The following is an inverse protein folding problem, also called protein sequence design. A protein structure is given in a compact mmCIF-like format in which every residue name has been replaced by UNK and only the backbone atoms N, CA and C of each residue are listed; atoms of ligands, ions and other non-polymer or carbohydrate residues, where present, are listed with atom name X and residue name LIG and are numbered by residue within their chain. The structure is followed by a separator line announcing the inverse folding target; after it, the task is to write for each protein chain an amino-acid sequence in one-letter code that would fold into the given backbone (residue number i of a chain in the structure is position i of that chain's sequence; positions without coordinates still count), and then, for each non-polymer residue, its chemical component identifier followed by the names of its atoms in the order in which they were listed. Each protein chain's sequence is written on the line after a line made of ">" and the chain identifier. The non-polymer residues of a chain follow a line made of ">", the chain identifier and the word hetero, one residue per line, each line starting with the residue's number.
data_IF_669438519228
#
_entry.id   IF_669438519228
#
_cell.length_a   1.000
_cell.length_b   1.000
_cell.length_c   1.000
_cell.angle_alpha   90.00
_cell.angle_beta   90.00
_cell.angle_gamma   90.00
#
_symmetry.space_group_name_H-M   'P 1'
#
loop_
_entity.id
_entity.type
_entity.pdbx_description
1 polymer ?
#
# COMPACT_ATOMS: atom_id res chain seq x y z
N UNK A 1 25.05 -37.88 6.75
CA UNK A 1 25.59 -37.83 5.04
C UNK A 1 25.95 -36.47 5.02
N UNK A 2 27.18 -36.28 3.99
CA UNK A 2 27.45 -35.10 3.17
C UNK A 2 26.35 -34.05 3.06
N UNK A 3 25.28 -35.09 2.43
CA UNK A 3 23.86 -34.32 1.89
C UNK A 3 23.01 -33.56 2.77
N UNK A 4 23.22 -34.54 4.12
CA UNK A 4 22.33 -33.94 4.97
C UNK A 4 22.47 -33.13 5.96
N UNK A 5 23.86 -32.69 6.16
CA UNK A 5 24.38 -31.34 6.35
C UNK A 5 24.85 -30.52 5.50
N UNK A 6 24.76 -30.35 4.10
CA UNK A 6 24.07 -29.25 3.31
C UNK A 6 23.10 -28.65 3.59
N UNK A 7 22.15 -29.74 3.39
CA UNK A 7 20.55 -29.57 3.53
C UNK A 7 20.43 -28.98 5.38
N UNK A 8 20.50 -29.24 5.90
CA UNK A 8 20.50 -28.52 7.09
C UNK A 8 21.08 -27.08 7.13
N UNK A 9 22.60 -27.22 6.64
CA UNK A 9 23.21 -25.61 6.81
C UNK A 9 22.26 -25.12 5.57
N UNK A 10 21.75 -25.15 4.36
CA UNK A 10 21.20 -24.28 3.60
C UNK A 10 19.67 -24.00 3.84
N UNK A 11 19.48 -24.58 5.19
CA UNK A 11 17.71 -24.17 5.55
C UNK A 11 17.91 -23.56 7.00
N UNK A 12 19.26 -22.84 7.31
CA UNK A 12 19.61 -22.36 8.71
C UNK A 12 20.35 -21.10 8.18
N UNK A 13 21.40 -20.82 7.14
CA UNK A 13 21.97 -20.00 6.85
C UNK A 13 21.05 -18.86 6.79
N UNK A 14 22.02 -17.72 7.40
CA UNK A 14 21.52 -16.41 7.48
C UNK A 14 21.84 -15.20 5.93
N UNK A 15 20.74 -15.20 4.98
CA UNK A 15 21.34 -14.35 3.82
C UNK A 15 21.15 -13.28 3.40
N UNK A 16 20.70 -12.22 4.87
CA UNK A 16 20.49 -10.85 4.80
C UNK A 16 18.90 -10.74 4.82
N UNK A 17 18.57 -9.22 4.95
CA UNK A 17 17.38 -9.25 4.67
C UNK A 17 16.50 -9.52 5.93
N UNK A 18 16.81 -10.35 7.00
CA UNK A 18 15.90 -10.90 7.89
C UNK A 18 15.56 -12.16 6.85
N UNK A 19 16.63 -13.03 5.82
CA UNK A 19 16.17 -14.53 5.27
C UNK A 19 17.24 -15.53 6.18
N UNK A 20 16.34 -16.12 6.75
CA UNK A 20 17.12 -17.20 7.16
C UNK A 20 16.64 -18.43 6.10
N UNK A 21 17.34 -19.63 5.95
CA UNK A 21 17.43 -20.37 4.29
C UNK A 21 17.53 -19.87 3.40
N UNK A 22 17.72 -20.99 2.23
CA UNK A 22 17.55 -21.07 1.42
C UNK A 22 16.14 -20.46 0.55
N UNK A 23 15.56 -21.66 0.88
CA UNK A 23 13.68 -21.45 -0.19
C UNK A 23 13.20 -19.76 0.13
N UNK A 24 13.61 -19.16 1.84
CA UNK A 24 12.73 -17.29 1.87
C UNK A 24 13.90 -17.00 1.22
N UNK A 25 15.48 -17.11 1.41
CA UNK A 25 15.91 -15.85 0.63
C UNK A 25 15.71 -15.76 -0.89
N UNK A 26 15.90 -17.43 -2.05
CA UNK A 26 14.70 -17.53 -3.13
C UNK A 26 13.87 -16.62 -3.36
N UNK A 27 12.81 -16.89 -2.60
CA UNK A 27 11.67 -16.04 -2.58
C UNK A 27 11.57 -14.70 -2.57
N UNK A 28 12.84 -14.27 -1.71
CA UNK A 28 13.08 -12.34 -1.00
C UNK A 28 13.59 -12.25 -1.99
N UNK A 29 15.09 -12.80 -2.74
CA UNK A 29 15.83 -11.76 -3.62
C UNK A 29 15.67 -12.17 -5.43
N UNK A 30 14.50 -13.09 -5.17
CA UNK A 30 14.34 -13.66 -7.15
C UNK A 30 12.62 -13.95 -7.31
N UNK A 31 11.79 -14.13 -6.10
CA UNK A 31 10.75 -14.40 -6.42
C UNK A 31 10.55 -15.82 -6.53
N UNK A 32 11.07 -16.59 -6.37
CA UNK A 32 11.20 -18.18 -7.07
C UNK A 32 11.40 -19.04 -5.75
N UNK A 33 11.10 -20.14 -6.27
CA UNK A 33 11.42 -21.19 -5.33
C UNK A 33 12.98 -21.58 -5.22
N UNK A 34 13.51 -22.22 -4.14
CA UNK A 34 15.20 -22.68 -4.56
C UNK A 34 14.99 -23.43 -6.07
N UNK A 35 14.68 -24.35 -6.07
CA UNK A 35 14.85 -25.56 -7.50
C UNK A 35 14.61 -24.41 -8.40
N UNK A 36 14.17 -23.42 -8.46
CA UNK A 36 13.73 -22.66 -9.72
C UNK A 36 14.61 -21.67 -10.31
N UNK A 37 15.50 -21.62 -9.08
CA UNK A 37 16.84 -20.51 -9.39
C UNK A 37 17.65 -21.17 -10.25
N UNK A 38 18.49 -19.91 -11.00
CA UNK A 38 19.13 -19.99 -12.21
C UNK A 38 20.58 -20.00 -11.67
N UNK A 39 21.44 -20.38 -12.72
CA UNK A 39 22.81 -20.55 -12.06
C UNK A 39 23.59 -19.19 -11.30
N UNK A 40 23.31 -17.97 -12.05
CA UNK A 40 23.66 -16.53 -11.89
C UNK A 40 23.19 -16.03 -10.54
N UNK A 41 21.81 -16.79 -10.04
CA UNK A 41 20.81 -16.86 -8.85
C UNK A 41 21.69 -17.29 -7.47
N UNK A 42 21.85 -18.60 -7.96
CA UNK A 42 22.44 -19.59 -6.79
C UNK A 42 23.94 -18.68 -6.91
N UNK A 43 25.07 -18.52 -7.19
CA UNK A 43 25.95 -17.72 -7.08
C UNK A 43 25.81 -16.43 -6.21
N UNK A 44 24.64 -15.62 -6.75
CA UNK A 44 24.26 -14.37 -5.71
C UNK A 44 24.17 -14.95 -4.05
N UNK A 45 23.41 -15.84 -4.29
CA UNK A 45 23.02 -16.34 -3.10
C UNK A 45 24.17 -16.88 -2.20
N UNK A 46 25.03 -18.01 -2.33
CA UNK A 46 26.02 -18.32 -2.19
C UNK A 46 27.27 -17.13 -1.95
N UNK A 47 27.39 -15.96 -2.15
CA UNK A 47 27.94 -14.74 -2.16
C UNK A 47 27.81 -13.97 -1.23
N UNK A 48 26.21 -14.03 -0.74
CA UNK A 48 25.76 -13.81 0.42
C UNK A 48 26.29 -14.41 1.86
N UNK A 49 26.50 -15.15 1.99
CA UNK A 49 26.85 -15.76 3.50
C UNK A 49 28.07 -15.21 3.56
N UNK A 50 29.14 -14.67 3.04
CA UNK A 50 30.46 -14.14 3.47
C UNK A 50 29.86 -12.77 4.54
N UNK A 51 29.36 -12.16 3.83
CA UNK A 51 28.81 -10.41 4.59
C UNK A 51 27.18 -10.62 4.01
N UNK A 52 26.26 -10.75 4.59
CA UNK A 52 24.92 -10.97 4.06
C UNK A 52 24.39 -9.37 4.24
N UNK A 53 25.01 -8.60 5.23
CA UNK A 53 24.39 -7.27 5.14
C UNK A 53 24.94 -6.18 4.11
N UNK A 54 26.24 -5.99 3.64
CA UNK A 54 27.07 -5.81 2.61
C UNK A 54 26.93 -6.08 1.48
N UNK A 55 26.65 -7.32 0.94
CA UNK A 55 26.77 -7.68 -0.45
C UNK A 55 25.07 -8.12 -0.73
N UNK A 56 24.20 -7.38 0.17
CA UNK A 56 22.46 -7.38 -0.21
C UNK A 56 22.35 -6.50 -1.36
N UNK A 57 22.08 -7.10 -2.89
CA UNK A 57 21.59 -6.39 -3.42
C UNK A 57 20.51 -4.92 -3.38
N UNK A 58 19.58 -5.39 -2.68
CA UNK A 58 18.81 -4.16 -1.90
C UNK A 58 19.48 -3.38 -1.10
N UNK A 59 20.85 -3.48 -0.98
CA UNK A 59 21.50 -2.32 -0.10
C UNK A 59 21.13 -1.12 -0.70
N UNK A 60 20.66 0.15 -0.04
CA UNK A 60 20.45 1.44 -1.12
C UNK A 60 21.96 2.02 -0.99
N UNK A 61 23.04 1.61 -0.48
CA UNK A 61 24.44 1.89 -1.31
C UNK A 61 24.74 1.50 -2.59
N UNK A 62 25.12 2.39 -3.84
CA UNK A 62 25.73 1.96 -5.17
C UNK A 62 26.95 1.14 -4.93
N UNK A 63 27.99 1.15 -3.77
CA UNK A 63 28.92 0.78 -3.58
C UNK A 63 28.93 -0.93 -3.21
N UNK A 64 27.76 -0.71 -2.40
CA UNK A 64 27.44 -2.00 -1.71
C UNK A 64 26.95 -3.29 -3.20
N UNK A 65 25.93 -2.32 -3.92
CA UNK A 65 25.32 -3.16 -4.80
C UNK A 65 26.37 -3.70 -5.73
N UNK A 66 27.37 -2.94 -6.33
CA UNK A 66 28.56 -3.34 -7.05
C UNK A 66 29.00 -4.12 -6.50
N UNK A 67 29.78 -4.26 -5.52
CA UNK A 67 30.42 -5.15 -4.38
C UNK A 67 29.82 -6.97 -4.24
N UNK A 68 27.82 -6.66 -4.34
CA UNK A 68 27.15 -7.80 -4.87
C UNK A 68 26.91 -8.18 -5.86
N UNK A 69 27.74 -7.62 -7.22
CA UNK A 69 27.89 -7.99 -8.06
C UNK A 69 29.26 -8.68 -8.61
N UNK A 70 30.22 -7.43 -8.07
CA UNK A 70 31.61 -8.52 -7.86
C UNK A 70 32.09 -9.74 -7.29
N UNK A 71 30.85 -10.08 -6.01
CA UNK A 71 30.76 -10.94 -5.00
C UNK A 71 30.22 -12.19 -5.79
N UNK A 72 29.17 -11.94 -6.37
CA UNK A 72 28.68 -12.92 -7.41
C UNK A 72 29.49 -13.56 -8.56
N UNK A 73 30.03 -12.12 -8.75
CA UNK A 73 31.37 -12.96 -10.08
C UNK A 73 32.61 -13.42 -9.88
N UNK A 74 32.50 -13.34 -8.26
CA UNK A 74 34.00 -14.53 -7.71
C UNK A 74 33.44 -15.92 -7.40
N UNK A 75 32.29 -16.02 -7.33
CA UNK A 75 31.46 -16.96 -7.22
C UNK A 75 31.61 -18.05 -8.32
N UNK A 76 31.03 -17.44 -9.41
CA UNK A 76 31.09 -17.81 -11.10
C UNK A 76 32.21 -18.20 -11.25
N UNK A 77 33.85 -17.34 -11.30
CA UNK A 77 34.53 -17.99 -11.42
C UNK A 77 35.19 -18.92 -10.35
N UNK A 78 34.80 -18.99 -9.32
CA UNK A 78 35.52 -20.53 -8.74
C UNK A 78 34.40 -22.14 -9.10
N UNK A 79 33.21 -21.66 -9.49
CA UNK A 79 32.72 -22.65 -10.15
C UNK A 79 33.10 -23.06 -11.64
N UNK A 80 34.05 -22.13 -12.37
CA UNK A 80 34.43 -22.47 -13.30
C UNK A 80 36.00 -23.45 -12.90
N UNK A 81 36.78 -22.73 -11.65
CA UNK A 81 37.78 -23.37 -11.59
C UNK A 81 37.80 -25.28 -10.89
N UNK A 82 36.31 -24.88 -10.28
CA UNK A 82 35.70 -26.67 -9.33
C UNK A 82 35.71 -27.29 -10.81
N UNK A 83 35.13 -27.04 -12.19
CA UNK A 83 34.70 -27.67 -12.79
C UNK A 83 32.95 -27.59 -13.50
N UNK A 84 32.29 -26.73 -12.56
CA UNK A 84 30.99 -26.79 -12.00
C UNK A 84 30.31 -25.82 -13.77
N UNK A 85 30.99 -24.95 -14.08
CA UNK A 85 30.78 -24.22 -15.07
C UNK A 85 31.90 -23.90 -15.75
N UNK A 86 31.32 -23.77 -17.32
CA UNK A 86 32.03 -23.21 -18.77
C UNK A 86 32.66 -22.16 -18.33
N UNK A 87 33.69 -21.67 -18.96
CA UNK A 87 34.22 -20.20 -18.87
C UNK A 87 33.75 -19.15 -19.40
N UNK A 88 33.39 -19.72 -21.37
CA UNK A 88 32.26 -18.85 -22.03
C UNK A 88 30.97 -18.91 -20.84
N UNK A 89 30.28 -19.48 -20.36
CA UNK A 89 28.99 -19.07 -19.64
C UNK A 89 29.52 -18.10 -18.52
N UNK A 90 30.14 -18.66 -17.99
CA UNK A 90 30.85 -17.64 -16.32
C UNK A 90 30.97 -16.28 -17.12
N UNK A 91 31.51 -15.95 -18.54
CA UNK A 91 31.97 -14.38 -19.07
C UNK A 91 30.73 -14.09 -19.60
N UNK A 92 29.57 -14.58 -20.15
CA UNK A 92 28.00 -14.32 -20.09
C UNK A 92 27.24 -13.91 -19.18
N UNK A 93 27.45 -14.47 -17.80
CA UNK A 93 26.67 -14.59 -16.74
C UNK A 93 27.19 -13.54 -16.03
N UNK A 94 28.49 -13.64 -15.93
CA UNK A 94 29.59 -12.15 -15.36
C UNK A 94 28.82 -10.66 -15.64
N UNK A 95 28.37 -10.21 -16.75
CA UNK A 95 28.16 -9.05 -17.76
C UNK A 95 26.59 -8.93 -17.23
N UNK A 96 25.62 -9.49 -17.27
CA UNK A 96 24.13 -9.76 -16.85
C UNK A 96 24.07 -9.17 -15.22
N UNK A 97 23.36 -8.19 -15.07
CA UNK A 97 22.76 -7.58 -13.99
C UNK A 97 22.21 -8.47 -12.94
N UNK A 98 22.14 -8.08 -11.44
CA UNK A 98 21.23 -9.15 -10.66
C UNK A 98 20.11 -8.46 -11.08
N UNK A 99 19.14 -9.70 -11.13
CA UNK A 99 17.56 -9.24 -11.52
C UNK A 99 16.96 -9.85 -10.15
N UNK A 100 16.58 -8.39 -9.27
CA UNK A 100 15.60 -9.35 -8.27
C UNK A 100 14.13 -9.18 -8.28
N UNK A 101 13.50 -9.73 -7.74
CA UNK A 101 12.31 -9.93 -7.19
C UNK A 101 12.16 -8.32 -7.03
N UNK A 102 11.02 -7.72 -7.09
CA UNK A 102 10.77 -6.19 -6.62
C UNK A 102 11.58 -5.66 -5.37
N UNK A 103 12.01 -4.26 -5.64
CA UNK A 103 12.90 -3.66 -4.94
C UNK A 103 11.85 -3.23 -3.41
N UNK A 104 10.56 -3.47 -3.29
CA UNK A 104 9.35 -3.41 -2.48
C UNK A 104 8.86 -4.78 -2.02
N UNK A 105 9.38 -5.97 -2.68
CA UNK A 105 8.67 -6.97 -1.79
C UNK A 105 9.40 -7.36 -0.57
N UNK A 106 9.04 -6.49 0.68
CA UNK A 106 8.46 -6.78 1.74
C UNK A 106 7.24 -7.27 1.11
N UNK A 107 7.40 -8.40 1.17
CA UNK A 107 5.15 -8.68 1.42
C UNK A 107 5.01 -7.85 2.04
N UNK A 108 4.39 -6.51 1.64
CA UNK A 108 3.13 -5.90 1.93
C UNK A 108 2.07 -6.91 2.36
N UNK A 109 2.54 -7.86 3.58
CA UNK A 109 1.11 -7.58 4.06
C UNK A 109 -0.13 -7.65 3.46
N UNK A 110 -1.18 -8.44 2.81
CA UNK A 110 -2.53 -8.01 1.98
C UNK A 110 -3.55 -6.88 3.06
N UNK A 111 -3.22 -7.14 3.96
CA UNK A 111 -4.23 -6.59 4.85
C UNK A 111 -3.18 -5.94 6.23
N UNK A 112 -2.27 -5.50 5.80
CA UNK A 112 -1.43 -4.81 7.13
C UNK A 112 -1.85 -4.59 8.31
N UNK A 113 -3.05 -3.64 8.14
CA UNK A 113 -4.00 -3.16 9.34
C UNK A 113 -4.14 -3.99 9.86
N UNK A 114 -5.18 -5.53 9.34
CA UNK A 114 -5.53 -6.38 10.16
C UNK A 114 -4.46 -7.58 10.62
N UNK A 115 -3.52 -7.65 10.11
CA UNK A 115 -1.70 -8.42 10.91
C UNK A 115 -1.82 -7.48 11.98
N UNK A 116 -1.38 -6.50 11.89
CA UNK A 116 -1.18 -5.75 13.30
C UNK A 116 -2.35 -5.75 14.31
N UNK A 117 -3.27 -5.60 14.05
CA UNK A 117 -4.26 -5.57 15.10
C UNK A 117 -4.29 -7.50 15.92
N UNK A 118 -4.20 -8.25 14.89
CA UNK A 118 -3.69 -9.20 15.31
C UNK A 118 -2.25 -9.79 15.84
N UNK A 119 -1.90 -8.80 15.20
CA UNK A 119 0.11 -9.33 16.12
C UNK A 119 -0.29 -8.40 17.81
N UNK A 120 -1.07 -7.42 17.52
CA UNK A 120 -0.95 -6.96 19.24
C UNK A 120 -1.65 -7.60 20.32
N UNK A 121 -3.08 -8.04 19.75
CA UNK A 121 -3.52 -9.12 19.98
C UNK A 121 -3.25 -10.41 20.61
N UNK A 122 -2.27 -10.79 20.19
CA UNK A 122 -1.15 -11.82 20.20
C UNK A 122 -0.19 -11.44 21.46
N UNK A 123 0.34 -10.64 21.52
CA UNK A 123 1.21 -10.00 22.20
C UNK A 123 0.50 -9.72 23.60
N UNK A 124 -0.45 -9.54 23.83
CA UNK A 124 -1.13 -9.29 24.73
C UNK A 124 -1.52 -10.43 25.74
N UNK A 125 -1.93 -11.60 24.90
CA UNK A 125 -2.39 -12.54 25.52
C UNK A 125 -1.64 -14.10 25.79
N UNK A 126 0.28 -14.00 24.71
CA UNK A 126 0.89 -14.86 24.60
C UNK A 126 2.27 -14.80 24.97
N UNK A 127 2.67 -13.04 25.07
CA UNK A 127 3.48 -12.08 25.73
C UNK A 127 4.21 -12.37 24.06
N UNK A 128 5.20 -11.52 24.22
CA UNK A 128 5.98 -10.69 22.79
C UNK A 128 6.65 -11.90 22.49
N UNK A 129 7.71 -13.08 23.48
CA UNK A 129 8.62 -13.59 22.96
C UNK A 129 7.79 -14.83 22.21
N UNK A 130 6.67 -15.58 22.90
CA UNK A 130 5.86 -16.61 22.23
C UNK A 130 5.63 -16.10 20.97
N UNK A 131 4.86 -15.06 20.35
CA UNK A 131 5.03 -14.60 19.27
C UNK A 131 6.03 -14.59 18.01
N UNK A 132 7.26 -13.98 18.70
CA UNK A 132 8.22 -14.24 17.71
C UNK A 132 9.39 -15.32 17.62
N UNK A 133 9.50 -16.00 18.76
CA UNK A 133 10.29 -17.22 18.30
C UNK A 133 9.54 -18.73 18.80
N UNK A 134 7.89 -18.67 19.07
CA UNK A 134 7.45 -19.75 19.25
C UNK A 134 6.54 -20.58 18.14
N UNK A 135 6.84 -20.34 16.90
CA UNK A 135 6.60 -20.64 15.68
C UNK A 135 5.11 -20.90 15.15
N UNK A 136 4.19 -19.60 15.87
CA UNK A 136 2.46 -19.73 15.80
C UNK A 136 2.42 -19.41 14.37
N UNK A 137 1.22 -20.53 14.32
CA UNK A 137 0.43 -20.27 12.99
C UNK A 137 -0.38 -19.44 13.27
N UNK A 138 -1.10 -18.63 12.82
CA UNK A 138 -2.53 -17.63 12.81
C UNK A 138 -3.16 -18.09 11.60
N UNK A 139 -4.78 -18.67 11.53
CA UNK A 139 -5.56 -18.39 11.00
C UNK A 139 -6.34 -17.21 10.90
N UNK A 140 -6.74 -16.27 10.17
CA UNK A 140 -7.67 -15.14 9.59
C UNK A 140 -8.53 -15.75 9.17
N UNK A 141 -9.83 -14.73 9.31
CA UNK A 141 -11.16 -14.64 8.22
C UNK A 141 -10.95 -13.73 7.14
N UNK A 142 -10.19 -13.14 7.00
CA UNK A 142 -9.57 -12.21 6.09
C UNK A 142 -9.60 -13.00 4.52
N UNK A 143 -10.15 -12.90 4.00
CA UNK A 143 -10.42 -13.05 2.15
C UNK A 143 -9.21 -11.74 1.56
N UNK A 144 -8.42 -12.72 0.77
CA UNK A 144 -7.28 -11.90 0.14
C UNK A 144 -7.95 -11.04 -1.17
N UNK A 145 -9.18 -11.62 -2.01
CA UNK A 145 -9.55 -10.86 -3.14
C UNK A 145 -10.40 -9.69 -2.05
N UNK A 146 -11.15 -10.13 -1.34
CA UNK A 146 -12.17 -9.04 -0.68
C UNK A 146 -11.12 -7.81 -0.22
N UNK A 147 -10.29 -8.36 0.33
CA UNK A 147 -9.22 -7.17 0.97
C UNK A 147 -8.15 -6.71 -0.13
N UNK A 148 -7.96 -7.20 -0.91
CA UNK A 148 -7.41 -6.21 -2.13
C UNK A 148 -8.38 -5.34 -3.14
N UNK A 149 -9.53 -5.64 -3.03
CA UNK A 149 -10.77 -4.93 -3.22
C UNK A 149 -11.22 -3.95 -2.59
N UNK A 150 -11.02 -4.14 -1.49
CA UNK A 150 -10.95 -2.95 -0.01
C UNK A 150 -9.99 -2.03 -0.49
N UNK A 151 -8.58 -2.42 -0.74
CA UNK A 151 -7.47 -1.40 -0.47
C UNK A 151 -7.62 -0.81 -1.81
N UNK A 152 -8.07 -1.03 -2.67
CA UNK A 152 -7.80 -0.40 -4.18
C UNK A 152 -9.34 0.15 -4.00
N UNK A 153 -10.56 0.14 -2.84
CA UNK A 153 -11.72 1.09 -3.15
C UNK A 153 -11.64 2.11 -2.60
N UNK A 154 -10.90 2.08 -1.19
CA UNK A 154 -10.39 2.91 -0.55
C UNK A 154 -9.54 3.65 -0.97
N UNK A 155 -8.01 3.69 -1.48
CA UNK A 155 -6.99 4.45 -2.06
C UNK A 155 -8.16 5.26 -3.68
N UNK A 156 -8.92 4.50 -4.06
CA UNK A 156 -9.47 5.43 -5.39
C UNK A 156 -10.21 6.28 -4.54
N UNK A 157 -11.10 5.73 -3.49
CA UNK A 157 -12.23 6.95 -2.98
C UNK A 157 -11.27 8.17 -2.34
N UNK A 158 -10.27 8.09 -1.63
CA UNK A 158 -9.60 9.04 -1.06
C UNK A 158 -8.67 9.72 -2.05
N UNK A 159 -8.68 9.18 -3.14
CA UNK A 159 -8.13 10.04 -4.30
C UNK A 159 -9.21 10.90 -5.04
N UNK A 160 -9.81 10.16 -5.32
CA UNK A 160 -11.37 11.03 -5.85
C UNK A 160 -11.73 12.36 -5.13
N UNK A 161 -11.95 11.79 -3.83
CA UNK A 161 -11.93 13.02 -2.47
C UNK A 161 -11.05 14.34 -2.30
N UNK A 162 -9.57 13.70 -2.32
CA UNK A 162 -8.76 14.47 -2.43
C UNK A 162 -8.61 15.62 -3.95
N UNK A 163 -8.63 15.19 -4.92
CA UNK A 163 -8.89 15.71 -6.35
C UNK A 163 -9.98 16.84 -6.35
N UNK A 164 -11.34 16.59 -5.92
CA UNK A 164 -11.99 17.54 -5.72
C UNK A 164 -11.80 19.09 -4.65
N UNK A 165 -10.61 18.32 -3.65
CA UNK A 165 -10.27 19.65 -3.12
C UNK A 165 -9.26 20.69 -4.09
N UNK A 166 -8.92 20.09 -4.84
CA UNK A 166 -7.61 20.68 -6.03
C UNK A 166 -6.69 20.25 -5.48
N UNK A 167 -5.58 20.95 -6.87
CA UNK A 167 -4.28 20.47 -6.14
C UNK A 167 -3.32 21.22 -5.72
N UNK A 168 -2.30 20.92 -4.93
CA UNK A 168 -1.68 21.51 -3.69
C UNK A 168 -0.33 21.17 -4.02
N UNK A 169 0.52 22.95 -4.09
CA UNK A 169 1.65 22.77 -4.05
C UNK A 169 2.59 22.45 -3.21
N UNK A 170 2.00 22.33 -1.95
CA UNK A 170 3.16 21.87 -1.15
C UNK A 170 3.36 20.36 -0.62
N UNK A 171 3.18 19.39 -1.87
CA UNK A 171 3.19 18.50 -2.36
C UNK A 171 4.46 18.50 -3.37
N UNK A 172 4.81 18.94 -4.17
CA UNK A 172 5.93 19.71 -4.85
C UNK A 172 7.17 19.68 -4.70
N UNK A 173 8.02 18.93 -4.65
CA UNK A 173 9.50 19.13 -4.45
C UNK A 173 10.08 19.83 -5.64
N UNK A 174 10.82 20.61 -5.55
CA UNK A 174 11.71 21.29 -6.47
C UNK A 174 13.04 21.31 -6.52
N UNK A 175 13.80 21.14 -7.72
CA UNK A 175 14.85 20.84 -7.98
C UNK A 175 16.12 21.45 -8.55
N UNK A 176 16.99 22.35 -7.72
CA UNK A 176 18.07 22.87 -7.98
C UNK A 176 18.43 22.34 -9.42
N UNK A 177 18.98 21.16 -9.97
CA UNK A 177 19.51 20.55 -11.46
C UNK A 177 18.19 19.32 -11.77
N UNK A 178 17.41 19.81 -12.30
CA UNK A 178 16.39 18.86 -12.73
C UNK A 178 16.58 17.80 -13.70
N UNK A 179 18.16 17.86 -14.14
CA UNK A 179 18.60 17.22 -15.34
C UNK A 179 19.40 15.85 -14.96
N UNK A 180 19.70 16.09 -13.53
CA UNK A 180 21.07 14.70 -12.81
C UNK A 180 20.21 14.68 -11.46
N UNK A 181 18.95 14.61 -11.10
CA UNK A 181 18.09 14.23 -9.93
C UNK A 181 18.11 13.07 -9.91
N UNK A 182 18.29 12.55 -8.95
CA UNK A 182 17.44 10.74 -8.76
C UNK A 182 16.46 11.20 -7.60
N UNK A 183 15.13 10.37 -8.02
CA UNK A 183 14.47 10.74 -6.80
C UNK A 183 14.29 8.63 -6.39
N UNK A 184 13.59 9.02 -5.16
CA UNK A 184 13.32 7.21 -4.53
C UNK A 184 12.64 6.71 -5.45
N UNK A 185 12.58 5.29 -5.70
CA UNK A 185 11.72 4.63 -6.43
C UNK A 185 12.16 4.69 -7.69
N UNK A 186 12.49 5.35 -8.18
CA UNK A 186 13.30 5.63 -9.84
C UNK A 186 14.27 4.19 -10.13
N UNK A 187 14.38 3.51 -9.49
CA UNK A 187 15.13 2.07 -9.74
C UNK A 187 14.54 0.56 -9.71
N UNK A 188 13.29 0.57 -9.99
CA UNK A 188 12.35 -0.15 -9.83
C UNK A 188 11.29 -0.60 -11.03
N UNK A 189 10.78 -1.53 -11.60
CA UNK A 189 9.84 -1.91 -12.38
C UNK A 189 8.73 -1.14 -12.16
N UNK A 190 7.68 -0.46 -13.21
CA UNK A 190 6.69 0.06 -12.54
C UNK A 190 5.28 -0.48 -12.98
N UNK A 191 4.14 -0.36 -12.79
CA UNK A 191 3.12 -0.91 -12.62
C UNK A 191 1.55 -0.09 -13.19
N UNK A 192 1.31 -0.29 -13.71
CA UNK A 192 -0.12 0.21 -13.68
C UNK A 192 -0.93 0.83 -12.54
N UNK A 193 -1.10 2.23 -12.21
CA UNK A 193 -1.77 2.60 -10.95
C UNK A 193 -0.42 3.00 -9.67
N UNK A 194 0.57 2.25 -10.02
CA UNK A 194 2.04 2.80 -9.26
C UNK A 194 1.58 4.85 -9.57
N UNK A 195 2.29 5.32 -8.20
CA UNK A 195 2.33 6.79 -7.65
C UNK A 195 3.90 6.82 -7.33
N UNK A 196 4.52 7.48 -8.30
CA UNK A 196 6.08 8.00 -8.45
C UNK A 196 6.10 9.46 -8.49
N UNK A 197 7.05 9.77 -8.42
CA UNK A 197 7.50 11.50 -8.59
C UNK A 197 8.29 11.20 -9.90
N UNK A 198 7.86 12.38 -10.79
CA UNK A 198 8.26 12.74 -11.73
C UNK A 198 9.07 14.36 -12.34
N UNK A 199 9.89 14.88 -12.78
CA UNK A 199 10.89 15.77 -12.38
C UNK A 199 10.12 16.15 -14.24
N UNK A 200 9.40 17.49 -13.99
CA UNK A 200 9.44 18.72 -14.96
C UNK A 200 10.25 19.12 -15.50
N UNK A 201 11.38 18.23 -16.35
CA UNK A 201 12.31 18.74 -17.64
C UNK A 201 11.80 20.46 -18.45
N UNK A 202 10.69 20.64 -18.55
CA UNK A 202 10.00 21.48 -19.19
C UNK A 202 8.44 21.93 -19.76
N UNK A 203 7.76 22.60 -20.73
CA UNK A 203 6.86 22.59 -21.46
C UNK A 203 7.27 22.97 -22.73
N UNK A 204 6.70 22.44 -24.17
CA UNK A 204 6.65 22.76 -25.30
C UNK A 204 5.42 23.06 -25.60
N UNK A 205 4.34 24.08 -25.54
CA UNK A 205 3.10 24.41 -25.80
C UNK A 205 2.36 23.67 -25.06
N UNK A 206 1.51 22.69 -25.38
CA UNK A 206 0.87 21.95 -24.25
C UNK A 206 0.95 20.65 -24.20
N UNK A 207 2.13 21.09 -23.90
CA UNK A 207 3.34 19.36 -23.53
C UNK A 207 3.87 19.59 -22.64
N UNK A 208 4.11 19.04 -21.24
CA UNK A 208 5.32 18.84 -20.24
C UNK A 208 6.01 17.38 -20.63
N UNK A 209 7.68 17.86 -20.80
CA UNK A 209 7.99 17.10 -20.40
C UNK A 209 8.51 16.35 -18.99
N UNK A 210 8.29 15.16 -19.05
CA UNK A 210 8.35 14.41 -17.55
C UNK A 210 9.45 13.37 -17.54
N UNK A 211 10.41 13.24 -16.63
CA UNK A 211 11.61 12.38 -16.16
C UNK A 211 11.03 11.40 -14.95
N UNK A 212 11.30 10.23 -15.47
CA UNK A 212 11.00 9.30 -13.77
C UNK A 212 11.89 8.54 -14.68
N UNK A 213 12.55 7.89 -13.43
CA UNK A 213 14.08 7.16 -13.53
C UNK A 213 14.36 7.58 -14.65
N UNK A 214 15.29 6.51 -15.29
CA UNK A 214 16.07 6.58 -17.07
C UNK A 214 14.67 6.84 -18.25
N UNK A 215 13.56 7.14 -18.03
CA UNK A 215 12.59 7.48 -19.56
C UNK A 215 12.16 8.72 -19.14
N UNK A 216 12.14 9.44 -20.50
CA UNK A 216 11.48 10.88 -20.43
C UNK A 216 10.27 10.79 -21.46
N UNK A 217 9.18 11.12 -21.03
CA UNK A 217 7.86 11.50 -21.58
C UNK A 217 7.36 12.43 -22.02
N UNK A 218 6.86 13.05 -22.92
CA UNK A 218 6.14 13.84 -23.84
C UNK A 218 4.35 13.60 -22.82
N UNK A 219 3.85 14.38 -22.28
CA UNK A 219 3.19 14.40 -21.22
C UNK A 219 1.92 15.42 -21.75
N UNK A 220 1.23 15.10 -22.40
CA UNK A 220 0.19 16.05 -22.67
C UNK A 220 -0.74 17.35 -21.57
N UNK A 221 -1.22 18.05 -21.75
CA UNK A 221 -1.53 19.29 -20.83
C UNK A 221 -2.73 17.90 -20.16
N UNK A 222 -3.55 17.57 -20.96
CA UNK A 222 -4.69 16.96 -20.17
C UNK A 222 -4.48 16.03 -19.48
N UNK A 223 -3.32 15.31 -18.86
CA UNK A 223 -2.90 14.54 -18.08
C UNK A 223 -2.75 15.34 -16.60
N UNK A 224 -3.26 16.78 -16.77
CA UNK A 224 -2.89 17.65 -15.67
C UNK A 224 -3.99 18.26 -15.31
N UNK A 225 -5.16 18.06 -16.55
CA UNK A 225 -6.18 18.70 -16.32
C UNK A 225 -6.80 18.88 -14.91
N UNK A 226 -7.32 17.88 -14.20
CA UNK A 226 -7.54 18.03 -12.70
C UNK A 226 -7.01 19.09 -11.66
N UNK A 227 -5.85 18.95 -11.86
CA UNK A 227 -5.29 20.26 -11.19
C UNK A 227 -5.56 22.18 -11.66
N UNK A 228 -6.08 21.93 -12.58
CA UNK A 228 -6.72 23.44 -12.88
C UNK A 228 -5.41 24.03 -13.17
N UNK A 229 -5.68 25.50 -13.48
CA UNK A 229 -4.75 26.75 -12.96
C UNK A 229 -3.79 26.87 -12.46
N UNK A 230 -3.81 26.27 -10.80
CA UNK A 230 -3.20 26.00 -9.88
C UNK A 230 -1.74 25.13 -9.83
N UNK A 231 -2.28 23.64 -10.59
CA UNK A 231 -0.72 22.71 -11.16
C UNK A 231 -0.70 23.98 -12.31
N UNK A 232 -0.93 24.07 -13.20
CA UNK A 232 0.03 25.23 -14.55
C UNK A 232 0.77 25.66 -14.24
N UNK A 233 0.68 26.57 -13.25
CA UNK A 233 1.32 28.10 -12.35
C UNK A 233 2.47 27.41 -11.48
N UNK A 234 2.04 25.75 -10.99
CA UNK A 234 3.09 25.58 -10.04
C UNK A 234 4.38 24.58 -11.06
N UNK A 235 3.73 23.91 -11.34
CA UNK A 235 4.71 22.76 -12.51
C UNK A 235 5.81 23.39 -13.65
N UNK A 236 6.51 24.23 -13.15
CA UNK A 236 7.53 24.85 -13.86
C UNK A 236 9.01 24.02 -13.94
N UNK A 237 9.64 24.28 -14.55
CA UNK A 237 10.98 23.19 -14.68
C UNK A 237 11.62 23.13 -13.18
N UNK A 238 11.94 21.90 -13.48
CA UNK A 238 12.77 21.45 -11.55
C UNK A 238 11.14 21.40 -10.78
N UNK A 239 10.31 21.12 -10.67
CA UNK A 239 9.03 20.86 -10.20
C UNK A 239 9.25 19.08 -10.54
N UNK A 240 8.81 18.50 -9.37
CA UNK A 240 8.91 16.95 -9.17
C UNK A 240 7.52 16.57 -8.53
N UNK A 241 6.23 16.55 -8.81
CA UNK A 241 4.80 16.37 -8.50
C UNK A 241 5.04 14.73 -8.76
N UNK A 242 4.18 14.22 -7.93
CA UNK A 242 3.74 12.78 -8.11
C UNK A 242 2.65 12.50 -9.81
N UNK A 243 3.11 11.64 -10.16
CA UNK A 243 2.47 10.95 -11.36
C UNK A 243 2.27 9.61 -11.11
N UNK A 244 0.88 8.97 -11.33
CA UNK A 244 0.21 7.73 -11.45
C UNK A 244 0.47 7.47 -12.72
N UNK A 245 0.96 6.05 -12.40
CA UNK A 245 1.41 5.00 -14.09
C UNK A 245 0.02 4.63 -14.66
N UNK A 246 -0.26 5.42 -15.82
CA UNK A 246 -1.46 4.83 -16.15
C UNK A 246 -1.15 3.64 -17.57
N UNK A 247 0.08 3.52 -17.47
CA UNK A 247 0.69 2.40 -18.87
C UNK A 247 2.24 2.03 -18.55
N UNK A 248 2.90 0.78 -19.21
CA UNK A 248 3.87 0.71 -18.84
C UNK A 248 4.44 -0.20 -20.46
N UNK A 249 5.57 -0.32 -20.31
CA UNK A 249 5.85 -0.42 -21.61
C UNK A 249 6.41 -2.16 -20.83
N UNK A 250 6.59 -3.32 -22.03
CA UNK A 250 6.81 -4.61 -21.83
C UNK A 250 8.18 -4.57 -20.80
N UNK A 251 9.25 -3.70 -20.76
CA UNK A 251 10.38 -3.87 -19.89
C UNK A 251 10.17 -3.04 -18.81
N UNK A 252 8.72 -2.62 -18.20
CA UNK A 252 8.52 -2.53 -16.95
C UNK A 252 8.63 -0.52 -16.62
N UNK A 253 9.11 0.21 -17.79
CA UNK A 253 9.33 1.32 -18.06
C UNK A 253 7.93 1.89 -18.45
N UNK A 254 7.71 3.61 -17.36
CA UNK A 254 6.37 4.34 -17.74
C UNK A 254 6.28 4.37 -19.39
N UNK A 255 5.05 4.31 -19.84
CA UNK A 255 4.47 4.55 -21.06
C UNK A 255 3.52 5.44 -20.78
N UNK A 256 2.57 6.00 -20.16
CA UNK A 256 2.01 6.96 -19.84
C UNK A 256 2.00 7.30 -18.40
N UNK A 257 1.37 8.71 -18.15
CA UNK A 257 1.52 9.19 -16.62
C UNK A 257 0.57 10.50 -16.57
N UNK A 258 -0.27 10.05 -15.46
CA UNK A 258 -1.05 10.95 -15.06
C UNK A 258 -0.64 12.24 -13.66
N UNK A 259 -0.78 13.44 -13.72
CA UNK A 259 -0.45 13.87 -12.53
C UNK A 259 -0.97 13.24 -11.18
N UNK A 260 -0.79 12.93 -10.14
CA UNK A 260 -1.14 12.80 -8.79
C UNK A 260 -1.25 13.53 -7.65
N UNK A 261 -1.43 13.21 -6.64
CA UNK A 261 -1.24 13.55 -5.53
C UNK A 261 -1.61 12.84 -4.63
N UNK A 262 -0.68 12.51 -3.38
CA UNK A 262 -0.61 11.68 -2.07
C UNK A 262 -1.97 12.29 -1.27
N UNK A 263 -3.28 11.71 -0.91
CA UNK A 263 -4.50 12.49 -0.49
C UNK A 263 -3.94 12.76 1.41
N UNK A 264 -4.39 14.07 1.06
CA UNK A 264 -4.34 14.69 2.93
C UNK A 264 -5.59 13.86 3.75
N UNK A 265 -6.45 13.26 3.19
CA UNK A 265 -7.77 12.89 3.54
C UNK A 265 -7.31 11.54 3.86
N UNK A 266 -8.13 10.79 5.05
CA UNK A 266 -7.93 9.35 5.32
C UNK A 266 -9.50 9.02 5.66
N UNK A 267 -9.52 7.99 5.36
CA UNK A 267 -10.73 6.93 5.74
C UNK A 267 -10.48 5.30 5.70
N UNK A 268 -11.22 4.74 6.08
CA UNK A 268 -11.27 3.13 6.49
C UNK A 268 -12.58 2.46 5.86
N UNK A 269 -12.47 0.59 5.88
CA UNK A 269 -13.11 0.24 5.22
C UNK A 269 -12.57 -1.18 6.44
N UNK A 270 -14.39 -1.56 6.57
CA UNK A 270 -14.40 -2.76 7.39
C UNK A 270 -16.08 -3.44 6.70
N UNK A 271 -15.32 -5.05 5.98
CA UNK A 271 -16.16 -5.88 5.68
C UNK A 271 -16.46 -6.70 6.59
N UNK A 272 -17.48 -7.28 6.86
CA UNK A 272 -17.80 -8.18 7.46
C UNK A 272 -19.43 -9.48 7.03
N UNK A 273 -18.89 -10.48 6.71
CA UNK A 273 -20.07 -11.26 6.58
C UNK A 273 -21.62 -11.13 7.40
N UNK A 274 -22.15 -10.91 7.33
CA UNK A 274 -23.80 -10.64 7.87
C UNK A 274 -24.46 -11.76 8.63
N UNK A 275 -23.42 -13.03 8.15
CA UNK A 275 -24.67 -13.78 8.87
C UNK A 275 -23.43 -14.38 10.27
N UNK A 276 -22.23 -14.90 9.43
CA UNK A 276 -20.94 -15.00 10.87
C UNK A 276 -20.45 -13.85 11.47
N UNK A 277 -20.78 -13.04 11.48
CA UNK A 277 -19.76 -11.38 11.67
C UNK A 277 -18.81 -11.67 11.56
N UNK A 278 -17.68 -12.63 10.68
CA UNK A 278 -16.61 -12.74 10.21
C UNK A 278 -15.95 -11.45 9.71
N UNK A 279 -14.77 -10.53 9.96
CA UNK A 279 -13.74 -9.80 9.36
C UNK A 279 -13.30 -10.81 8.26
N UNK A 280 -13.91 -9.79 6.71
CA UNK A 280 -13.55 -10.32 5.45
C UNK A 280 -12.25 -9.62 4.84
N UNK A 281 -12.51 -8.06 4.81
CA UNK A 281 -11.87 -7.20 4.90
C UNK A 281 -11.86 -6.08 5.79
N UNK A 282 -10.25 -5.32 6.20
CA UNK A 282 -10.23 -4.34 7.10
C UNK A 282 -8.75 -3.15 6.42
N UNK A 283 -9.31 -2.37 6.30
CA UNK A 283 -8.65 -1.22 5.59
C UNK A 283 -8.12 -0.32 6.69
N UNK A 284 -7.78 -0.03 7.37
CA UNK A 284 -7.65 1.27 8.31
C UNK A 284 -6.60 2.76 7.86
N UNK A 285 -6.43 2.98 6.63
CA UNK A 285 -5.99 4.16 6.18
C UNK A 285 -5.64 4.69 4.58
N UNK A 286 -4.82 5.32 4.05
CA UNK A 286 -4.50 5.05 2.59
C UNK A 286 -3.55 4.34 2.44
N UNK A 287 -2.45 4.77 3.64
CA UNK A 287 -1.44 3.76 3.24
C UNK A 287 -0.88 3.38 5.12
N UNK A 288 -1.05 2.09 4.91
CA UNK A 288 -0.18 1.76 6.26
C UNK A 288 1.48 1.79 6.72
N UNK A 289 2.46 2.23 5.77
CA UNK A 289 3.33 2.91 5.59
C UNK A 289 3.46 4.39 6.38
N UNK A 290 2.84 5.10 5.74
CA UNK A 290 2.17 6.44 6.46
C UNK A 290 2.11 7.08 8.01
N UNK A 291 0.91 5.71 7.93
CA UNK A 291 0.29 5.95 9.44
C UNK A 291 -0.67 4.67 9.69
N UNK A 292 -0.03 3.97 10.82
CA UNK A 292 -0.26 2.50 11.43
C UNK A 292 -1.41 2.82 12.65
N UNK A 293 -2.15 3.80 12.18
CA UNK A 293 -3.60 4.14 13.12
C UNK A 293 -4.46 3.71 12.06
N UNK A 294 -5.05 2.42 12.73
CA UNK A 294 -6.14 1.55 12.24
C UNK A 294 -7.42 2.48 12.54
N UNK A 295 -8.02 3.48 11.74
CA UNK A 295 -9.32 4.13 11.47
C UNK A 295 -10.63 3.08 11.14
N UNK A 296 -10.62 2.03 10.80
CA UNK A 296 -12.01 0.61 11.24
C UNK A 296 -11.71 0.42 12.40
N UNK A 297 -10.66 0.41 13.70
CA UNK A 297 -10.72 -0.03 14.66
C UNK A 297 -10.45 0.96 15.86
N UNK A 298 -9.66 1.93 15.64
CA UNK A 298 -8.96 2.64 16.94
C UNK A 298 -9.72 4.20 16.66
N UNK A 299 -10.59 5.13 15.90
CA UNK A 299 -10.93 5.61 15.64
C UNK A 299 -12.20 5.61 16.08
N UNK A 300 -12.46 6.82 17.53
CA UNK A 300 -13.47 7.04 18.28
C UNK A 300 -13.71 8.29 17.49
N UNK A 301 -15.41 7.63 16.63
CA UNK A 301 -15.97 9.33 16.38
C UNK A 301 -17.04 9.02 16.05
N UNK A 302 -17.90 10.44 15.98
CA UNK A 302 -19.23 10.46 16.27
C UNK A 302 -20.06 9.82 15.77
N UNK A 303 -20.91 8.31 16.08
CA UNK A 303 -21.81 7.91 15.15
C UNK A 303 -23.06 8.33 14.42
N UNK A 304 -23.39 9.56 14.81
CA UNK A 304 -24.42 10.24 13.86
C UNK A 304 -25.70 9.45 13.65
N UNK A 305 -26.21 9.18 12.48
CA UNK A 305 -27.20 8.94 11.51
C UNK A 305 -27.08 7.62 11.66
N UNK A 306 -25.61 6.85 11.69
CA UNK A 306 -25.20 5.23 12.08
C UNK A 306 -26.57 4.97 13.53
N UNK A 307 -26.44 5.73 14.16
CA UNK A 307 -27.12 5.08 15.56
C UNK A 307 -28.94 4.43 15.39
N UNK A 308 -29.32 5.09 14.19
CA UNK A 308 -30.21 4.54 13.63
C UNK A 308 -30.54 3.34 13.46
N UNK A 309 -29.71 2.68 12.90
CA UNK A 309 -29.76 0.97 12.47
C UNK A 309 -30.18 0.16 13.66
N UNK A 310 -29.18 1.31 15.08
CA UNK A 310 -29.54 -0.11 16.32
C UNK A 310 -30.75 0.80 17.05
N UNK A 311 -31.41 1.61 16.63
CA UNK A 311 -32.29 2.18 17.39
C UNK A 311 -33.43 1.86 16.73
N UNK A 312 -33.57 1.50 15.30
CA UNK A 312 -34.75 0.71 14.55
C UNK A 312 -34.44 -0.44 15.00
N UNK A 313 -33.56 -1.10 14.81
CA UNK A 313 -33.23 -2.81 15.05
C UNK A 313 -33.65 -2.83 16.31
N UNK A 314 -33.83 -2.20 17.59
CA UNK A 314 -34.06 -2.39 18.79
C UNK A 314 -35.75 -2.24 18.99
N UNK A 315 -35.90 -1.14 18.19
CA UNK A 315 -37.57 -1.00 17.95
C UNK A 315 -38.47 -2.29 17.43
N UNK A 316 -37.82 -2.61 16.43
CA UNK A 316 -38.77 -4.12 15.33
C UNK A 316 -38.39 -5.18 16.64
N UNK A 317 -37.28 -5.61 17.32
CA UNK A 317 -37.27 -6.53 18.34
C UNK A 317 -38.17 -6.38 19.37
N UNK A 318 -39.25 -5.45 19.46
CA UNK A 318 -39.81 -4.84 20.74
C UNK A 318 -41.76 -4.63 20.23
N UNK A 319 -41.68 -5.43 18.78
CA UNK A 319 -42.88 -5.77 17.95
C UNK A 319 -43.10 -4.00 17.39
N UNK A 320 -42.38 -2.77 16.94
CA UNK A 320 -42.77 -2.37 16.03
C UNK A 320 -42.14 -2.85 14.65
N UNK A 321 -43.20 -1.89 13.70
CA UNK A 321 -42.65 -2.27 12.34
C UNK A 321 -42.77 -0.87 11.77
N UNK A 322 -42.06 -0.85 10.65
CA UNK A 322 -42.32 0.43 9.52
C UNK A 322 -43.29 0.79 9.57
N UNK A 323 -44.50 0.38 9.97
CA UNK A 323 -46.22 0.96 9.60
C UNK A 323 -46.36 1.80 11.06
N UNK A 324 -45.74 1.45 11.98
CA UNK A 324 -45.74 1.94 12.89
C UNK A 324 -45.98 3.93 13.35
N UNK A 325 -46.23 4.62 13.70
CA UNK A 325 -46.57 5.65 14.28
C UNK A 325 -45.72 6.40 15.55
N UNK A 326 -45.07 7.19 15.33
CA UNK A 326 -44.18 7.96 16.43
C UNK A 326 -44.44 9.82 15.96
N UNK A 327 -44.48 9.82 17.24
CA UNK A 327 -44.32 11.55 17.46
C UNK A 327 -43.43 11.91 17.26
N UNK A 328 -42.99 12.51 16.32
CA UNK A 328 -42.47 14.07 16.25
C UNK A 328 -42.29 15.09 16.32
N UNK A 329 -42.48 15.54 17.54
CA UNK A 329 -43.13 16.47 18.91
C UNK A 329 -41.54 17.23 19.61
N UNK A 330 -41.81 18.47 19.78
CA UNK A 330 -40.66 19.37 20.20
C UNK A 330 -40.67 18.22 22.06
N UNK A 331 -39.53 18.27 22.15
CA UNK A 331 -39.46 17.27 23.13
C UNK A 331 -38.67 17.15 24.32
N UNK A 332 -38.85 17.87 25.19
CA UNK A 332 -37.56 18.53 26.71
C UNK A 332 -37.37 17.56 27.16
N UNK A 333 -36.36 17.29 27.56
CA UNK A 333 -35.17 16.29 28.46
C UNK A 333 -34.93 16.66 29.78
N UNK A 334 -36.09 16.63 30.84
CA UNK A 334 -35.42 17.29 32.04
C UNK A 334 -33.79 16.39 32.52
N UNK A 335 -33.31 17.41 32.57
CA UNK A 335 -31.74 16.47 32.97
C UNK A 335 -31.33 17.45 34.59
N UNK A 336 -30.87 16.70 35.20
CA UNK A 336 -30.64 17.39 36.76
C UNK A 336 -29.48 18.70 36.22
N UNK A 337 -28.76 19.06 35.81
CA UNK A 337 -27.56 20.00 34.88
C UNK A 337 -28.16 21.20 33.95
N UNK A 338 -29.04 20.56 32.94
CA UNK A 338 -29.04 21.29 31.75
C UNK A 338 -30.22 20.62 31.33
N UNK A 339 -31.68 21.54 30.75
CA UNK A 339 -32.77 20.73 29.93
C UNK A 339 -31.98 20.54 28.46
N UNK A 340 -32.51 19.69 28.45
CA UNK A 340 -32.09 18.87 26.85
C UNK A 340 -33.35 18.90 25.78
N UNK A 341 -33.28 19.44 24.66
CA UNK A 341 -34.53 19.73 23.43
C UNK A 341 -33.96 19.47 22.05
N UNK A 342 -33.61 18.24 21.93
CA UNK A 342 -32.89 17.83 20.38
C UNK A 342 -34.16 18.74 19.22
N UNK A 343 -33.31 19.09 18.47
CA UNK A 343 -34.13 19.83 17.05
C UNK A 343 -34.33 18.67 16.25
N UNK A 344 -34.79 18.65 14.82
CA UNK A 344 -34.83 18.05 13.70
C UNK A 344 -33.31 19.12 13.17
N UNK A 345 -33.13 18.35 11.55
CA UNK A 345 -32.01 18.77 11.12
C UNK A 345 -32.86 19.70 10.50
N UNK A 346 -33.97 20.29 10.16
CA UNK A 346 -34.80 21.16 9.37
C UNK A 346 -35.28 22.27 10.53
N UNK A 347 -34.92 22.06 11.96
CA UNK A 347 -35.44 22.68 12.99
C UNK A 347 -37.12 22.55 12.97
N UNK A 348 -37.97 22.03 11.92
CA UNK A 348 -39.32 21.82 11.99
C UNK A 348 -39.88 20.12 12.63
N UNK A 349 -40.71 20.05 13.22
CA UNK A 349 -41.47 19.17 14.24
C UNK A 349 -42.74 18.71 12.80
N UNK A 350 -42.58 17.33 12.53
CA UNK A 350 -43.40 17.02 11.66
C UNK A 350 -44.68 16.39 12.15
N UNK A 351 -45.20 16.10 13.78
CA UNK A 351 -45.95 15.45 14.21
C UNK A 351 -46.33 14.17 14.17
N UNK A 352 -47.54 13.62 14.36
CA UNK A 352 -47.48 11.83 13.69
C UNK A 352 -46.78 11.49 12.28
N UNK A 353 -45.55 10.60 12.22
CA UNK A 353 -44.66 10.55 11.39
C UNK A 353 -44.55 8.36 11.30
N UNK A 354 -44.29 8.10 9.81
CA UNK A 354 -43.96 6.45 9.76
C UNK A 354 -42.50 6.44 10.31
N UNK A 355 -42.17 5.51 11.18
CA UNK A 355 -40.88 5.38 11.38
C UNK A 355 -39.53 5.49 10.18
N UNK A 356 -39.85 4.85 8.93
CA UNK A 356 -39.31 5.36 7.78
C UNK A 356 -39.15 6.41 7.20
N UNK A 357 -40.22 7.55 7.44
CA UNK A 357 -40.01 8.68 6.71
C UNK A 357 -39.08 9.68 7.88
N UNK A 358 -38.38 9.43 9.05
CA UNK A 358 -37.39 9.99 9.57
C UNK A 358 -36.28 9.72 9.05
N UNK A 359 -35.83 8.89 8.13
CA UNK A 359 -34.59 8.80 7.67
C UNK A 359 -34.25 9.51 6.41
N UNK A 360 -35.41 9.85 5.82
CA UNK A 360 -35.55 10.81 4.23
C UNK A 360 -35.97 11.70 4.31
N UNK A 361 -35.66 12.60 3.89
CA UNK A 361 -35.83 13.81 3.53
C UNK A 361 -36.47 13.95 2.48
N UNK A 362 -37.62 14.14 2.14
CA UNK A 362 -38.50 14.09 0.65
C UNK A 362 -37.99 15.16 0.10
N UNK A 363 -37.57 15.26 -0.76
CA UNK A 363 -36.59 16.27 -1.71
C UNK A 363 -38.07 16.58 -2.05
N UNK A 364 -38.55 17.64 -1.55
CA UNK A 364 -40.06 18.11 -2.27
C UNK A 364 -39.03 19.02 -3.44
N UNK A 365 -38.72 18.81 -4.45
CA UNK A 365 -39.16 19.55 -5.68
C UNK A 365 -40.25 20.19 -5.75
N UNK A 366 -39.81 21.71 -5.82
CA UNK A 366 -40.98 22.57 -6.16
C UNK A 366 -40.43 22.80 -7.37
#
# INVERSE_FOLDING_TARGET
>A
TKKQIFEQYANEVYFGGGCYGIETAAQFYFGKSAPQLNVEECATLAGLIQNPSWYNPYNPDPRARAAAKARRNHVLKRMVSEGYLKDSDAKVLSERPIRLARENAQEEAVAPYAVEEVRMYLYEKYGRDAVLNGGLEVHTTIDAIWQEAANQAVRRGLKAVDRRRGFRKEGVLFLEDPDRAQLQGWNRFFEEGDSVRGVILGWSGATARVRIGKTTLDVPESAFAWGGKTARSVLARGAAPFFEIKAVNPDGTPKAVELDQEPDVEGALLATDPKTGEIRAMVGGYDFKRSKFNRSWQAERQVGSTAKAFVYGAAFTQGKTPASLVQDVPTHFLSTARPYGPKNSAGESWGPAFAPGWCWPSSRSA
#
